data_IF_116839190368
#
_entry.id   IF_116839190368
#
_cell.length_a   1.000
_cell.length_b   1.000
_cell.length_c   1.000
_cell.angle_alpha   90.00
_cell.angle_beta   90.00
_cell.angle_gamma   90.00
#
_symmetry.space_group_name_H-M   'P 1'
#
loop_
_entity.id
_entity.type
_entity.pdbx_description
1 polymer ?
#
# COMPACT_ATOMS: atom_id res chain seq x y z
N UNK A 1 -17.23 14.81 -12.48
CA UNK A 1 -16.07 15.25 -11.55
C UNK A 1 -16.41 14.92 -10.03
N UNK A 2 -17.23 15.29 -9.18
CA UNK A 2 -17.43 14.22 -7.92
C UNK A 2 -16.69 13.14 -7.46
N UNK A 3 -16.42 12.06 -8.39
CA UNK A 3 -15.79 10.71 -7.66
C UNK A 3 -13.95 11.32 -7.93
N UNK A 4 -13.51 12.24 -8.97
CA UNK A 4 -12.05 12.02 -9.06
C UNK A 4 -12.10 13.69 -7.99
N UNK A 5 -12.51 13.99 -7.56
CA UNK A 5 -12.21 15.17 -6.38
C UNK A 5 -12.43 14.25 -4.90
N UNK A 6 -12.96 13.20 -4.97
CA UNK A 6 -12.89 12.40 -3.48
C UNK A 6 -11.35 11.56 -3.51
N UNK A 7 -11.12 11.10 -5.16
CA UNK A 7 -9.93 10.19 -5.03
C UNK A 7 -8.90 10.95 -4.46
N UNK A 8 -8.70 12.56 -4.86
CA UNK A 8 -8.25 13.41 -4.80
C UNK A 8 -7.50 13.97 -3.31
N UNK A 9 -8.68 14.16 -2.64
CA UNK A 9 -8.72 14.16 -1.28
C UNK A 9 -8.23 12.57 -0.66
N UNK A 10 -9.03 11.66 -0.83
CA UNK A 10 -8.16 10.22 -0.49
C UNK A 10 -6.50 10.43 -0.51
N UNK A 11 -5.84 11.03 -1.59
CA UNK A 11 -4.63 10.55 -1.62
C UNK A 11 -3.87 11.64 -0.76
N UNK A 12 -4.44 13.13 -0.77
CA UNK A 12 -4.26 13.77 0.11
C UNK A 12 -4.10 13.31 1.45
N UNK A 13 -5.09 12.95 2.32
CA UNK A 13 -5.23 12.22 3.47
C UNK A 13 -3.95 11.28 3.77
N UNK A 14 -3.32 10.46 2.61
CA UNK A 14 -2.60 9.47 2.61
C UNK A 14 -0.77 10.17 2.97
N UNK A 15 -0.50 11.02 2.24
CA UNK A 15 0.69 12.03 2.36
C UNK A 15 1.25 12.10 3.85
N UNK A 16 0.61 12.61 4.67
CA UNK A 16 1.46 12.12 5.78
C UNK A 16 2.09 11.34 6.39
N UNK A 17 1.09 10.02 6.28
CA UNK A 17 1.56 8.45 6.32
C UNK A 17 2.79 8.41 5.44
N UNK A 18 2.42 8.61 4.21
CA UNK A 18 3.59 8.27 3.08
C UNK A 18 4.91 9.08 3.74
N UNK A 19 4.77 10.22 4.14
CA UNK A 19 6.16 10.70 4.56
C UNK A 19 6.68 10.49 5.87
N UNK A 20 5.91 9.76 6.71
CA UNK A 20 6.20 9.63 7.89
C UNK A 20 7.16 7.94 7.66
N UNK A 21 6.93 7.02 6.96
CA UNK A 21 7.56 5.98 6.51
C UNK A 21 8.39 6.09 5.21
N UNK A 22 8.87 6.81 4.84
CA UNK A 22 9.45 7.17 3.77
C UNK A 22 11.42 6.98 3.73
N UNK A 23 11.50 5.94 2.96
CA UNK A 23 13.12 5.48 3.48
C UNK A 23 12.98 4.40 4.47
N UNK A 24 11.96 4.18 5.12
CA UNK A 24 11.73 3.06 6.27
C UNK A 24 11.76 1.67 5.79
N UNK A 25 12.21 0.61 6.41
CA UNK A 25 12.45 -0.65 6.03
C UNK A 25 11.09 -0.96 7.51
N UNK A 26 9.93 -1.95 6.77
CA UNK A 26 8.98 -2.34 7.21
C UNK A 26 9.18 -4.01 6.83
N UNK A 27 9.40 -4.84 7.94
CA UNK A 27 9.19 -6.38 7.62
C UNK A 27 7.66 -6.69 7.50
N UNK A 28 7.41 -7.66 7.00
CA UNK A 28 5.66 -7.65 6.61
C UNK A 28 5.86 -9.60 6.33
N UNK A 29 5.01 -9.75 7.58
CA UNK A 29 4.75 -11.80 7.11
C UNK A 29 3.28 -11.64 6.55
N UNK A 30 4.21 -12.18 5.40
CA UNK A 30 2.98 -13.19 4.81
C UNK A 30 2.58 -14.55 5.09
N UNK A 31 1.19 -14.90 5.12
CA UNK A 31 0.78 -15.79 5.93
C UNK A 31 -0.78 -16.15 5.90
N UNK A 32 -1.01 -17.44 6.38
CA UNK A 32 -2.01 -18.12 6.45
C UNK A 32 -3.25 -17.49 5.55
N UNK A 33 -4.48 -17.08 5.75
CA UNK A 33 -5.90 -16.95 5.38
C UNK A 33 -5.17 -16.14 3.44
N UNK A 34 -4.66 -14.98 4.04
CA UNK A 34 -4.10 -14.33 2.62
C UNK A 34 -3.40 -14.76 1.59
N UNK A 35 -3.17 -16.24 1.99
CA UNK A 35 -2.51 -17.02 0.69
C UNK A 35 -3.20 -18.17 0.34
N UNK A 36 -4.23 -18.22 0.12
CA UNK A 36 -5.00 -18.73 -0.10
C UNK A 36 -5.80 -19.01 -1.06
N UNK A 37 -6.13 -17.27 -1.33
CA UNK A 37 -6.87 -17.57 -3.03
C UNK A 37 -6.16 -16.46 -3.80
N UNK A 38 -6.19 -16.42 -5.05
CA UNK A 38 -5.35 -16.16 -6.37
C UNK A 38 -5.88 -14.27 -6.00
N UNK A 39 -7.08 -13.89 -6.01
CA UNK A 39 -7.35 -12.75 -5.55
C UNK A 39 -6.72 -11.79 -4.66
N UNK A 40 -6.61 -12.98 -3.70
CA UNK A 40 -6.02 -12.12 -2.59
C UNK A 40 -4.46 -12.15 -2.94
N UNK A 41 -3.64 -12.78 -3.15
CA UNK A 41 -2.20 -12.91 -3.77
C UNK A 41 -1.74 -12.03 -4.39
N UNK A 42 -2.47 -11.82 -5.53
CA UNK A 42 -2.42 -10.46 -6.34
C UNK A 42 -2.65 -8.95 -5.92
N UNK A 43 -3.75 -9.41 -4.87
CA UNK A 43 -3.95 -7.99 -4.43
C UNK A 43 -2.55 -7.32 -3.14
N UNK A 44 -2.50 -8.51 -2.70
CA UNK A 44 -1.35 -8.40 -1.79
C UNK A 44 0.11 -7.88 -2.33
N UNK A 45 0.44 -8.73 -3.44
CA UNK A 45 1.58 -8.35 -4.36
C UNK A 45 1.04 -6.64 -4.86
N UNK A 46 0.48 -6.58 -5.29
CA UNK A 46 0.06 -5.06 -5.82
C UNK A 46 0.34 -4.10 -4.41
N UNK A 47 -0.08 -4.09 -3.19
CA UNK A 47 0.18 -3.35 -2.23
C UNK A 47 1.71 -3.15 -1.72
N UNK A 48 2.29 -4.36 -1.69
CA UNK A 48 3.88 -4.29 -1.55
C UNK A 48 4.52 -3.90 -2.74
N UNK A 49 4.59 -3.64 -3.96
CA UNK A 49 4.85 -2.48 -4.81
C UNK A 49 4.41 -1.25 -4.40
N UNK A 50 2.93 -0.76 -4.17
CA UNK A 50 2.86 0.23 -4.05
C UNK A 50 3.74 1.47 -2.45
N UNK A 51 3.91 0.52 -1.67
CA UNK A 51 4.69 0.51 -0.86
C UNK A 51 6.03 0.45 -1.13
N UNK A 52 6.66 -0.01 -2.25
CA UNK A 52 7.65 0.43 -2.81
C UNK A 52 7.90 1.24 -3.22
N UNK A 53 6.94 2.25 -4.41
CA UNK A 53 6.61 3.26 -5.01
C UNK A 53 6.46 4.21 -4.41
N UNK A 54 6.15 4.52 -3.18
CA UNK A 54 6.16 5.78 -2.18
C UNK A 54 6.95 5.31 -1.14
N UNK A 55 8.14 4.85 -1.47
CA UNK A 55 9.63 5.00 -1.17
C UNK A 55 9.75 3.94 0.43
N UNK A 56 8.75 2.63 0.62
CA UNK A 56 8.77 2.30 1.88
C UNK A 56 9.75 1.63 1.36
N UNK A 57 10.62 0.48 2.67
CA UNK A 57 11.18 -1.10 1.90
C UNK A 57 10.55 -1.87 2.40
N UNK A 58 9.79 -2.42 1.92
CA UNK A 58 8.75 -3.61 2.36
C UNK A 58 9.86 -4.93 2.65
N UNK A 59 10.06 -5.74 3.56
CA UNK A 59 10.78 -6.60 3.48
C UNK A 59 10.13 -8.05 4.03
#
# INVERSE_FOLDING_TARGET
>A
MKKRIQKAETLLEALPFIKSFYGKTVVIKYGGSAMVSEPLKESFAQDIVMLKYTGINPV
#
